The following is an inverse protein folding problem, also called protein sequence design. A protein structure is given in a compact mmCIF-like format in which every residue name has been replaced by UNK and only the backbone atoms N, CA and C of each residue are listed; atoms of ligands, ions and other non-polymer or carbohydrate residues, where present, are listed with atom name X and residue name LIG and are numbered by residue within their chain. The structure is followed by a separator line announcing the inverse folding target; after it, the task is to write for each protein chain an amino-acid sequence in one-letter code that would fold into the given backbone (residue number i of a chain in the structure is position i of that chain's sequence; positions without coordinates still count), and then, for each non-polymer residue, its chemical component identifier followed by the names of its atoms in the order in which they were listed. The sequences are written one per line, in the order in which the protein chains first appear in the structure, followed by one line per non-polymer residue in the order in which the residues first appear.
data_IF_732635973993
#
_entry.id   IF_732635973993
#
_cell.length_a   1.000
_cell.length_b   1.000
_cell.length_c   1.000
_cell.angle_alpha   90.00
_cell.angle_beta   90.00
_cell.angle_gamma   90.00
#
_symmetry.space_group_name_H-M   'P 1'
#
loop_
_entity.id
_entity.type
_entity.pdbx_description
1 polymer ?
#
# COMPACT_ATOMS: atom_id res chain seq x y z
N UNK A 1 1.32 -16.82 -8.34
CA UNK A 1 1.26 -15.54 -8.15
C UNK A 1 1.70 -15.42 -9.48
N UNK A 2 2.57 -15.09 -10.03
CA UNK A 2 2.83 -14.57 -11.86
C UNK A 2 1.89 -14.23 -12.67
N UNK A 3 0.80 -15.17 -12.41
CA UNK A 3 -0.86 -14.29 -13.43
C UNK A 3 -1.27 -13.41 -12.55
N UNK A 4 -1.60 -12.33 -12.77
CA UNK A 4 -2.57 -11.35 -12.15
C UNK A 4 -3.76 -12.07 -12.45
N UNK A 5 -4.64 -11.93 -11.05
CA UNK A 5 -5.69 -12.43 -11.31
C UNK A 5 -6.51 -13.51 -11.42
N UNK A 6 -5.41 -14.79 -12.20
CA UNK A 6 -5.43 -15.94 -11.96
C UNK A 6 -6.63 -16.62 -10.80
N UNK A 7 -5.28 -16.40 -9.73
CA UNK A 7 -5.92 -17.00 -8.09
C UNK A 7 -7.81 -16.69 -8.20
N UNK A 8 -8.05 -15.55 -8.34
CA UNK A 8 -9.44 -15.21 -7.86
C UNK A 8 -10.30 -16.17 -9.46
N UNK A 9 -9.94 -16.15 -10.49
CA UNK A 9 -10.80 -16.74 -11.29
C UNK A 9 -10.78 -18.31 -11.36
N UNK A 10 -9.57 -18.73 -10.57
CA UNK A 10 -9.65 -20.15 -10.20
C UNK A 10 -10.44 -20.80 -8.97
N UNK A 11 -10.56 -19.79 -7.98
CA UNK A 11 -11.17 -19.76 -6.86
C UNK A 11 -12.65 -19.75 -7.13
N UNK A 12 -12.90 -18.69 -7.83
CA UNK A 12 -14.66 -18.99 -8.47
C UNK A 12 -15.39 -19.97 -9.23
N UNK A 13 -13.75 -20.54 -10.18
CA UNK A 13 -14.35 -21.54 -10.63
C UNK A 13 -14.51 -22.88 -9.92
N UNK A 14 -14.54 -23.30 -8.64
CA UNK A 14 -14.54 -23.92 -8.05
C UNK A 14 -13.23 -25.07 -7.26
N UNK A 15 -12.47 -24.56 -8.32
CA UNK A 15 -10.62 -24.99 -7.60
C UNK A 15 -10.27 -24.56 -6.28
N UNK A 16 -11.04 -24.74 -5.02
CA UNK A 16 -10.66 -23.93 -3.65
C UNK A 16 -9.68 -24.73 -3.17
N UNK A 17 -10.01 -26.07 -3.35
CA UNK A 17 -9.12 -26.87 -2.38
C UNK A 17 -7.22 -27.35 -3.02
N UNK A 18 -7.24 -26.51 -4.13
CA UNK A 18 -5.55 -26.68 -4.96
C UNK A 18 -5.06 -25.46 -4.68
N UNK A 19 -5.56 -24.11 -3.17
CA UNK A 19 -4.79 -23.56 -3.16
C UNK A 19 -5.06 -23.07 -1.60
N UNK A 20 -4.19 -22.35 -0.87
CA UNK A 20 -4.07 -21.95 0.14
C UNK A 20 -5.66 -20.65 0.73
N UNK A 21 -6.36 -20.93 1.83
CA UNK A 21 -7.20 -19.68 1.92
C UNK A 21 -6.94 -18.45 1.27
N UNK A 22 -7.67 -17.70 0.61
CA UNK A 22 -6.75 -16.43 0.36
C UNK A 22 -6.79 -15.41 1.40
N UNK A 23 -7.51 -15.70 2.80
CA UNK A 23 -7.20 -14.97 3.97
C UNK A 23 -5.83 -15.30 4.72
N UNK A 24 -6.11 -16.57 5.00
CA UNK A 24 -4.53 -17.32 5.88
C UNK A 24 -3.57 -16.78 4.74
N UNK A 25 -3.29 -16.44 3.47
CA UNK A 25 -1.76 -16.48 2.50
C UNK A 25 -1.72 -15.18 2.96
N UNK A 26 -2.84 -14.27 3.12
CA UNK A 26 -2.97 -13.00 3.14
C UNK A 26 -2.65 -12.73 4.86
N UNK A 27 -2.67 -13.03 5.81
CA UNK A 27 -2.64 -12.80 7.11
C UNK A 27 -1.18 -13.04 7.18
N UNK A 28 -0.51 -14.47 6.49
CA UNK A 28 0.76 -14.77 6.85
C UNK A 28 2.04 -13.96 6.45
N UNK A 29 1.44 -13.61 4.73
CA UNK A 29 2.41 -12.74 4.11
C UNK A 29 2.46 -11.21 4.83
N UNK A 30 1.46 -10.79 5.42
CA UNK A 30 1.46 -9.30 6.01
C UNK A 30 1.92 -9.17 7.32
N UNK A 31 1.77 -10.67 8.03
CA UNK A 31 2.81 -10.33 9.53
C UNK A 31 3.75 -10.12 8.85
N UNK A 32 4.66 -11.15 8.16
CA UNK A 32 6.15 -10.77 8.00
C UNK A 32 6.63 -9.98 6.93
N UNK A 33 5.69 -9.53 6.11
CA UNK A 33 6.18 -7.83 5.77
C UNK A 33 6.26 -7.16 7.06
N UNK A 34 5.41 -6.96 7.86
CA UNK A 34 5.29 -5.57 9.03
C UNK A 34 6.29 -5.90 9.59
N UNK A 35 6.11 -7.30 10.07
CA UNK A 35 7.89 -7.46 10.85
C UNK A 35 9.07 -7.24 10.63
N UNK A 36 9.20 -7.75 8.79
CA UNK A 36 10.85 -7.22 8.41
C UNK A 36 10.50 -5.63 8.74
N UNK A 37 9.65 -4.94 8.05
CA UNK A 37 9.19 -3.39 8.38
C UNK A 37 9.70 -2.64 9.58
N UNK A 38 9.75 -3.71 10.71
CA UNK A 38 10.41 -3.42 12.03
C UNK A 38 11.20 -3.02 12.44
N UNK A 39 11.91 -4.30 11.13
CA UNK A 39 13.41 -4.27 11.72
C UNK A 39 13.92 -2.75 11.36
N UNK A 40 15.10 -2.48 12.00
CA UNK A 40 16.40 -1.65 11.61
C UNK A 40 16.49 -2.31 10.41
N UNK A 41 16.56 -0.72 9.21
CA UNK A 41 16.97 -0.71 7.73
C UNK A 41 18.80 -1.28 7.78
N UNK A 42 18.92 -2.26 7.04
CA UNK A 42 20.12 -2.85 6.50
C UNK A 42 21.10 -1.77 6.35
N UNK A 43 20.77 -0.33 6.13
CA UNK A 43 21.33 0.53 5.84
C UNK A 43 20.93 2.06 6.37
N UNK A 44 21.46 2.76 7.17
CA UNK A 44 21.09 3.61 7.69
C UNK A 44 21.19 4.93 6.52
N UNK A 45 21.93 5.02 5.51
CA UNK A 45 21.42 5.90 4.58
C UNK A 45 19.86 5.76 3.68
N UNK A 46 19.50 4.56 3.51
CA UNK A 46 18.63 4.11 2.91
C UNK A 46 17.18 4.94 3.67
N UNK A 47 17.21 5.13 4.94
CA UNK A 47 16.00 5.84 5.58
C UNK A 47 16.76 6.62 5.74
N UNK A 48 17.15 7.92 4.77
CA UNK A 48 17.27 9.63 5.10
C UNK A 48 15.78 9.90 5.18
N UNK A 49 15.26 10.38 6.36
CA UNK A 49 13.84 11.15 6.26
C UNK A 49 13.94 11.48 5.49
N UNK A 50 12.43 11.61 4.36
CA UNK A 50 12.42 12.55 3.33
C UNK A 50 12.97 13.85 3.89
N UNK A 51 14.34 14.26 3.37
CA UNK A 51 14.07 16.13 3.98
C UNK A 51 13.30 16.43 2.51
N UNK A 52 12.20 16.66 2.95
CA UNK A 52 10.83 17.25 2.25
C UNK A 52 11.74 18.70 1.74
N UNK A 53 12.32 19.36 1.23
CA UNK A 53 12.92 20.63 0.65
C UNK A 53 11.63 21.77 0.74
N UNK A 54 12.58 22.59 2.52
CA UNK A 54 11.41 23.46 2.85
C UNK A 54 10.73 24.25 1.84
N UNK A 55 11.48 24.57 0.84
CA UNK A 55 10.67 25.29 -0.04
C UNK A 55 9.63 24.45 -0.88
N UNK A 56 9.55 23.15 -0.82
CA UNK A 56 7.83 22.18 -1.35
C UNK A 56 7.09 22.20 0.14
N UNK A 57 7.33 22.28 0.93
CA UNK A 57 6.94 21.87 2.51
C UNK A 57 6.38 23.23 3.17
N UNK A 58 6.77 24.17 2.55
CA UNK A 58 6.27 25.81 2.53
C UNK A 58 5.26 26.10 2.06
N UNK A 59 5.33 25.68 0.68
CA UNK A 59 4.35 26.03 -0.57
C UNK A 59 2.83 24.97 -0.22
N UNK A 60 3.45 23.89 0.06
CA UNK A 60 2.00 22.86 0.49
C UNK A 60 1.27 23.54 1.72
N UNK A 61 1.93 23.85 2.89
CA UNK A 61 1.35 24.37 4.22
C UNK A 61 0.50 25.87 3.74
N UNK A 62 1.13 26.61 2.39
CA UNK A 62 0.40 27.88 2.21
C UNK A 62 -1.13 27.33 1.41
N UNK A 63 -1.24 26.28 1.50
CA UNK A 63 -2.48 26.11 -0.01
C UNK A 63 -3.66 26.30 0.92
N UNK A 64 -4.38 26.96 0.37
CA UNK A 64 -5.61 27.65 0.99
C UNK A 64 -6.76 26.35 0.87
N UNK A 65 -7.56 25.86 1.71
CA UNK A 65 -9.13 25.20 0.91
C UNK A 65 -10.17 25.76 0.22
N UNK A 66 -10.39 26.27 -0.42
CA UNK A 66 -11.50 26.82 -1.13
C UNK A 66 -12.66 25.72 -1.02
N UNK A 67 -13.87 25.89 -0.56
CA UNK A 67 -15.21 25.40 -0.42
C UNK A 67 -16.02 25.34 0.59
N UNK A 68 -17.15 24.73 0.31
CA UNK A 68 -18.15 25.14 1.35
C UNK A 68 -17.87 24.55 2.87
N UNK A 69 -16.37 23.74 3.14
CA UNK A 69 -15.85 22.66 4.33
C UNK A 69 -14.45 23.49 4.54
N UNK A 70 -14.04 24.67 3.88
CA UNK A 70 -13.00 25.54 4.16
C UNK A 70 -13.06 25.96 5.57
N UNK A 71 -13.85 26.61 5.99
CA UNK A 71 -13.66 27.09 7.75
C UNK A 71 -13.55 25.57 8.53
N UNK A 72 -13.87 24.66 8.59
CA UNK A 72 -13.58 23.23 9.34
C UNK A 72 -12.30 22.70 9.13
N UNK A 73 -11.54 22.67 7.43
CA UNK A 73 -10.58 22.01 7.40
C UNK A 73 -9.65 22.90 7.41
N UNK A 74 -9.35 24.18 7.20
CA UNK A 74 -8.41 25.13 7.13
C UNK A 74 -7.57 24.99 8.30
N UNK A 75 -8.01 25.17 9.75
CA UNK A 75 -7.40 25.33 10.51
C UNK A 75 -6.92 23.68 11.04
N UNK A 76 -7.93 22.72 10.69
CA UNK A 76 -6.66 21.27 11.21
C UNK A 76 -5.61 20.85 9.90
N UNK A 77 -5.75 21.62 9.10
CA UNK A 77 -4.75 21.52 7.67
C UNK A 77 -3.59 22.06 8.09
N UNK A 78 -3.74 23.50 8.71
CA UNK A 78 -2.77 24.48 9.34
C UNK A 78 -2.14 23.42 10.37
N UNK A 79 -2.76 23.38 11.76
CA UNK A 79 -2.18 22.63 13.00
C UNK A 79 -1.51 20.90 12.19
N UNK A 80 -1.65 20.69 11.14
CA UNK A 80 -1.68 19.55 10.71
C UNK A 80 0.34 19.88 10.40
N UNK A 81 0.05 20.92 9.53
CA UNK A 81 1.21 21.28 8.82
C UNK A 81 2.25 21.50 9.77
N UNK A 82 2.08 22.25 11.03
CA UNK A 82 2.67 23.03 12.20
C UNK A 82 3.28 22.04 12.98
N UNK A 83 2.55 20.83 12.64
CA UNK A 83 3.30 19.34 13.73
C UNK A 83 3.95 18.68 12.57
N UNK A 84 3.57 18.60 11.38
CA UNK A 84 4.83 17.88 10.13
C UNK A 84 6.40 18.51 10.29
N UNK A 85 5.80 20.50 10.45
CA UNK A 85 7.13 21.45 10.07
C UNK A 85 8.09 20.44 11.31
N UNK A 86 7.02 20.17 12.79
CA UNK A 86 7.94 20.48 14.07
C UNK A 86 9.10 18.46 14.30
N UNK A 87 8.62 18.60 13.57
CA UNK A 87 8.95 17.53 13.78
C UNK A 87 9.49 16.09 12.26
N UNK A 88 9.78 17.19 11.40
CA UNK A 88 10.33 16.66 10.10
C UNK A 88 9.27 15.29 9.75
N UNK A 89 8.24 15.40 10.06
CA UNK A 89 7.27 14.02 9.47
C UNK A 89 7.45 12.94 10.50
N UNK A 90 8.50 13.05 11.27
CA UNK A 90 9.12 11.80 12.13
C UNK A 90 7.79 10.59 12.89
N UNK A 91 6.95 11.60 13.26
CA UNK A 91 5.89 11.26 14.26
C UNK A 91 4.90 11.00 13.45
N UNK A 92 4.61 11.15 12.07
CA UNK A 92 3.84 11.13 11.00
C UNK A 92 4.16 9.91 10.22
N UNK A 93 5.29 9.19 10.15
CA UNK A 93 5.78 8.00 9.76
C UNK A 93 5.58 6.94 10.47
N UNK A 94 5.80 7.42 11.87
CA UNK A 94 5.92 6.36 13.34
C UNK A 94 5.00 5.78 13.20
N UNK A 95 3.45 6.51 13.89
CA UNK A 95 2.48 6.52 14.12
C UNK A 95 1.28 5.78 12.57
N UNK A 96 2.03 6.02 11.73
CA UNK A 96 1.37 5.27 10.09
C UNK A 96 2.21 4.08 10.37
N UNK A 97 3.28 3.77 10.73
CA UNK A 97 3.95 2.76 10.94
C UNK A 97 3.51 1.59 11.42
N UNK A 98 3.14 2.06 12.70
CA UNK A 98 2.33 1.79 14.23
C UNK A 98 0.99 1.12 13.56
N UNK A 99 0.06 1.93 12.66
CA UNK A 99 -1.25 2.05 12.33
C UNK A 99 -1.32 1.28 11.67
N UNK A 100 -0.87 1.08 10.62
CA UNK A 100 -0.25 0.40 9.21
C UNK A 100 -0.98 -0.49 8.91
N UNK A 101 -0.77 -1.64 10.10
CA UNK A 101 -1.54 -3.13 10.06
C UNK A 101 -3.05 -3.28 10.03
N UNK A 102 -3.51 -2.33 11.49
CA UNK A 102 -4.73 -1.91 11.47
C UNK A 102 -5.37 -1.45 10.21
N UNK A 103 -4.71 -0.11 9.83
CA UNK A 103 -5.74 0.51 8.70
C UNK A 103 -5.97 -0.55 7.99
N UNK A 104 -5.04 -1.40 7.17
CA UNK A 104 -4.93 -2.40 6.15
C UNK A 104 -6.07 -3.26 6.26
N UNK A 105 -6.10 -3.67 7.00
CA UNK A 105 -7.90 -4.22 7.83
C UNK A 105 -9.20 -3.79 7.59
N UNK A 106 -9.03 -2.24 7.94
CA UNK A 106 -9.69 -1.67 7.63
C UNK A 106 -10.42 -1.33 5.94
N UNK A 107 -9.37 -0.77 5.89
CA UNK A 107 -8.95 0.18 4.12
C UNK A 107 -9.37 -0.86 2.92
N UNK A 108 -8.96 -2.42 3.10
CA UNK A 108 -9.30 -3.81 2.22
C UNK A 108 -11.00 -3.88 1.66
N UNK A 109 -11.83 -3.73 3.06
CA UNK A 109 -13.32 -3.76 2.89
C UNK A 109 -13.63 -2.51 2.38
N UNK A 110 -13.13 -1.42 3.03
CA UNK A 110 -13.30 0.16 2.56
C UNK A 110 -13.04 0.34 1.01
N UNK A 111 -11.82 -0.46 0.13
CA UNK A 111 -11.85 -0.55 -1.08
C UNK A 111 -12.71 -1.77 -2.21
N UNK A 112 -12.91 -2.88 -1.36
CA UNK A 112 -13.85 -3.45 -1.96
C UNK A 112 -15.52 -2.92 -2.47
N UNK A 113 -15.89 -1.67 -1.16
CA UNK A 113 -17.11 -1.12 -1.59
C UNK A 113 -16.96 -0.34 -2.55
N UNK A 114 -15.49 0.52 -2.40
CA UNK A 114 -15.53 1.37 -3.61
C UNK A 114 -15.15 1.05 -4.82
N UNK A 115 -14.79 -0.43 -5.44
CA UNK A 115 -14.34 -1.10 -6.22
C UNK A 115 -16.12 -1.27 -7.05
N UNK A 116 -16.60 -1.64 -5.61
CA UNK A 116 -17.99 -2.29 -6.45
C UNK A 116 -19.02 -1.05 -6.85
N UNK A 117 -18.85 -0.01 -6.16
CA UNK A 117 -19.24 1.52 -6.33
C UNK A 117 -19.10 2.37 -8.26
N UNK A 118 -17.26 1.65 -8.46
CA UNK A 118 -16.78 2.04 -9.62
C UNK A 118 -17.30 1.08 -10.70
N UNK A 119 -17.22 -0.01 -10.27
CA UNK A 119 -17.41 -1.18 -11.31
C UNK A 119 -18.30 -1.85 -11.17
N UNK A 120 -19.78 -0.90 -11.53
CA UNK A 120 -21.29 -1.47 -10.81
C UNK A 120 -21.18 -2.41 -12.36
N UNK A 121 -21.12 -2.22 -13.23
CA UNK A 121 -21.64 -3.58 -14.56
C UNK A 121 -19.72 -4.31 -14.85
N UNK A 122 -19.65 -5.30 -14.82
CA UNK A 122 -20.87 -6.35 -14.77
C UNK A 122 -21.00 -6.44 -13.07
N UNK A 123 -22.27 -6.93 -12.82
CA UNK A 123 -22.96 -7.14 -11.42
C UNK A 123 -21.70 -8.17 -10.65
N UNK A 124 -20.65 -8.06 -10.47
CA UNK A 124 -20.46 -8.53 -9.10
C UNK A 124 -20.48 -8.40 -7.62
N UNK A 125 -19.90 -9.78 -6.85
CA UNK A 125 -20.59 -9.91 -5.69
C UNK A 125 -19.50 -8.78 -4.61
N UNK A 126 -19.81 -8.35 -3.77
CA UNK A 126 -19.12 -7.77 -2.81
C UNK A 126 -17.65 -8.62 -2.42
N UNK A 127 -18.25 -9.73 -2.27
CA UNK A 127 -17.09 -10.84 -1.86
C UNK A 127 -16.07 -11.33 -3.16
N UNK A 128 -16.06 -11.01 -4.50
CA UNK A 128 -15.63 -10.79 -5.04
C UNK A 128 -14.37 -9.86 -5.33
N UNK A 129 -15.04 -8.85 -5.18
CA UNK A 129 -14.23 -7.39 -5.28
C UNK A 129 -13.15 -7.60 -3.96
N UNK A 130 -13.65 -7.66 -2.98
CA UNK A 130 -12.37 -8.31 -1.50
C UNK A 130 -11.70 -9.36 -1.82
N UNK A 131 -12.00 -10.64 -2.17
CA UNK A 131 -11.02 -11.61 -2.58
C UNK A 131 -10.00 -10.84 -3.60
N UNK A 132 -10.56 -10.87 -4.82
CA UNK A 132 -9.33 -9.23 -5.71
C UNK A 132 -8.57 -8.70 -5.03
N UNK A 133 -8.59 -7.89 -4.20
CA UNK A 133 -7.91 -7.21 -3.17
C UNK A 133 -6.98 -7.93 -2.26
N UNK A 134 -7.82 -8.80 -1.70
CA UNK A 134 -6.94 -9.94 -0.85
C UNK A 134 -6.46 -10.38 -1.53
N UNK A 135 -5.86 -11.00 -2.79
CA UNK A 135 -4.98 -11.45 -3.64
C UNK A 135 -4.23 -11.07 -4.16
N UNK A 136 -4.19 -9.69 -4.71
CA UNK A 136 -3.31 -8.47 -4.84
C UNK A 136 -2.65 -7.79 -4.15
N UNK A 137 -3.08 -7.78 -2.76
CA UNK A 137 -2.23 -7.15 -1.54
C UNK A 137 -1.26 -8.19 -1.39
N UNK A 138 -1.72 -9.22 -1.12
CA UNK A 138 -1.06 -10.70 -1.03
C UNK A 138 0.04 -10.60 -1.84
N UNK A 139 -0.13 -10.74 -2.91
CA UNK A 139 1.14 -10.37 -4.18
C UNK A 139 1.88 -9.33 -4.06
N UNK A 140 1.24 -8.22 -3.51
CA UNK A 140 2.28 -7.21 -3.46
C UNK A 140 2.93 -7.05 -2.11
N UNK A 141 2.81 -7.56 -1.01
CA UNK A 141 3.33 -8.22 0.22
C UNK A 141 4.37 -8.79 -0.31
N UNK A 142 4.00 -9.88 -0.99
CA UNK A 142 5.30 -10.69 -1.12
C UNK A 142 6.55 -10.37 -2.00
N UNK A 143 6.29 -9.48 -3.06
CA UNK A 143 7.00 -8.88 -3.57
C UNK A 143 7.80 -8.09 -2.66
N UNK A 144 7.40 -7.16 -2.21
CA UNK A 144 7.82 -6.30 -0.75
C UNK A 144 8.88 -6.94 0.09
N UNK A 145 8.56 -8.01 0.65
CA UNK A 145 9.03 -8.76 1.21
C UNK A 145 10.60 -9.59 0.61
N UNK A 146 10.33 -9.70 -0.71
CA UNK A 146 11.32 -10.08 -1.74
C UNK A 146 12.50 -9.13 -1.68
N UNK A 147 11.67 -7.84 -1.69
CA UNK A 147 12.87 -6.65 -2.20
C UNK A 147 13.13 -6.17 -0.70
N UNK A 148 12.47 -5.97 0.37
CA UNK A 148 13.11 -6.17 2.03
C UNK A 148 14.46 -7.08 2.30
N UNK A 149 14.24 -8.31 1.79
CA UNK A 149 15.50 -9.19 1.64
C UNK A 149 16.41 -8.97 1.13
N UNK A 150 15.94 -8.83 -0.32
CA UNK A 150 17.13 -8.62 -1.21
C UNK A 150 17.95 -7.04 -0.33
N UNK A 151 17.42 -6.38 -0.48
CA UNK A 151 17.90 -4.71 0.67
C UNK A 151 19.21 -5.32 1.63
N UNK A 152 19.05 -7.00 1.99
CA UNK A 152 20.17 -6.92 3.05
C UNK A 152 21.58 -7.55 2.69
N UNK A 153 21.11 -7.34 1.47
CA UNK A 153 22.33 -8.41 0.79
C UNK A 153 23.13 -7.69 0.23
N UNK A 154 22.08 -6.97 -1.10
CA UNK A 154 22.80 -6.13 -2.04
C UNK A 154 23.18 -4.96 -1.88
N UNK A 155 24.13 -4.21 -2.92
CA UNK A 155 24.30 -3.07 -2.63
C UNK A 155 23.68 -1.67 -2.76
N UNK A 156 23.68 -0.99 -2.18
CA UNK A 156 22.69 0.40 -1.96
C UNK A 156 21.81 0.59 -3.63
N UNK A 157 23.34 1.14 -4.65
CA UNK A 157 23.27 1.46 -5.78
C UNK A 157 22.44 0.00 -6.77
N UNK A 158 22.85 -1.29 -6.56
CA UNK A 158 21.95 -1.79 -7.11
C UNK A 158 20.37 -2.24 -6.58
N UNK A 159 20.56 -1.56 -5.14
CA UNK A 159 18.87 -2.12 -4.38
C UNK A 159 18.05 -1.26 -4.66
N UNK A 160 18.74 0.44 -5.08
CA UNK A 160 17.63 1.47 -5.57
C UNK A 160 17.18 1.30 -7.34
N UNK A 161 18.09 0.31 -7.97
CA UNK A 161 17.67 0.23 -9.62
C UNK A 161 16.37 -0.36 -9.49
N UNK A 162 16.53 -1.94 -8.14
CA UNK A 162 15.81 -3.12 -8.08
C UNK A 162 14.68 -2.74 -7.40
N UNK A 163 14.13 -1.75 -6.52
CA UNK A 163 13.23 -1.46 -6.09
C UNK A 163 12.25 -0.02 -6.99
N UNK A 164 12.91 0.01 -7.48
CA UNK A 164 12.39 0.86 -8.76
C UNK A 164 11.72 0.16 -10.22
N UNK A 165 12.70 -1.00 -10.30
CA UNK A 165 12.29 -1.59 -11.42
C UNK A 165 10.50 -2.34 -10.63
N UNK A 166 10.64 -2.90 -9.42
CA UNK A 166 9.48 -3.56 -8.70
C UNK A 166 8.26 -2.49 -8.33
N UNK A 167 8.86 -1.43 -8.36
CA UNK A 167 7.65 -0.21 -8.18
C UNK A 167 7.03 -0.68 -9.83
N UNK A 168 7.46 -0.14 -10.47
CA UNK A 168 6.50 -0.20 -11.98
C UNK A 168 6.35 -1.77 -12.50
N UNK A 169 6.84 -2.64 -11.83
CA UNK A 169 6.10 -4.19 -12.08
C UNK A 169 5.11 -4.38 -11.11
N UNK A 170 4.75 -3.33 -10.14
CA UNK A 170 3.90 -3.67 -9.36
C UNK A 170 2.73 -2.96 -9.97
N UNK A 171 3.08 -1.67 -10.75
CA UNK A 171 2.00 -0.93 -10.76
C UNK A 171 1.49 -1.65 -12.40
N UNK A 172 1.98 -2.43 -13.36
CA UNK A 172 1.92 -2.95 -13.87
C UNK A 172 1.06 -4.14 -13.93
N UNK A 173 0.96 -5.22 -12.59
CA UNK A 173 0.63 -5.90 -12.32
C UNK A 173 -0.61 -5.74 -12.14
N UNK A 174 -1.06 -4.43 -10.93
CA UNK A 174 -2.56 -3.86 -10.62
C UNK A 174 -2.68 -4.00 -11.38
N UNK A 175 -2.93 -3.03 -12.75
CA UNK A 175 -3.64 -3.00 -14.12
C UNK A 175 -3.88 -3.66 -14.64
N UNK A 176 -2.96 -4.69 -15.00
CA UNK A 176 -3.21 -5.52 -15.17
C UNK A 176 -4.05 -6.75 -14.82
N UNK A 177 -3.96 -7.29 -12.87
CA UNK A 177 -5.00 -8.09 -12.80
C UNK A 177 -6.55 -7.06 -12.46
N UNK A 178 -6.13 -5.84 -12.44
CA UNK A 178 -7.90 -4.98 -13.24
C UNK A 178 -8.25 -5.56 -14.35
N UNK A 179 -7.69 -5.25 -15.51
CA UNK A 179 -8.10 -5.61 -16.65
C UNK A 179 -8.54 -7.25 -16.99
N UNK A 180 -8.09 -8.18 -16.29
CA UNK A 180 -7.85 -9.55 -16.51
C UNK A 180 -9.76 -9.73 -15.79
N UNK A 181 -9.64 -9.11 -14.47
CA UNK A 181 -10.59 -9.24 -13.14
C UNK A 181 -11.93 -8.59 -13.87
N UNK A 182 -11.80 -7.11 -14.34
CA UNK A 182 -12.73 -6.73 -15.40
C UNK A 182 -13.29 -6.57 -16.43
#
# INVERSE_FOLDING_TARGET
MIKPGLLTREYFAGRRNAYLPPIRLYLIISVVFFLLASLPPANETRHKPIELDTTTENRFCEWQVEGPFADFLQPRFRAACERMKADNGAKLVENFQRNAPKAMFVLLPAFAVLMMLFFWSPRRLYAEHLLFLIHNHSAIFAVLVLDSLAAYVLPIAVGGWLSGAIFVYLTWYCWRGLRVFY
#
